data_IF_626512480125
#
_entry.id   IF_626512480125
#
_cell.length_a   1.000
_cell.length_b   1.000
_cell.length_c   1.000
_cell.angle_alpha   90.00
_cell.angle_beta   90.00
_cell.angle_gamma   90.00
#
_symmetry.space_group_name_H-M   'P 1'
#
loop_
_entity.id
_entity.type
_entity.pdbx_description
1 polymer ?
#
# COMPACT_ATOMS: atom_id res chain seq x y z
N UNK A 1 -8.18 27.33 -40.67
CA UNK A 1 -9.05 27.02 -39.57
C UNK A 1 -8.15 26.77 -38.00
N UNK A 2 -7.99 27.16 -37.57
CA UNK A 2 -7.23 27.37 -36.15
C UNK A 2 -7.76 26.43 -34.92
N UNK A 3 -9.52 26.73 -35.50
CA UNK A 3 -10.38 26.02 -34.25
C UNK A 3 -10.12 24.68 -34.15
N UNK A 4 -9.48 23.61 -35.32
CA UNK A 4 -9.43 22.64 -34.82
C UNK A 4 -8.23 22.07 -34.51
N UNK A 5 -7.00 22.84 -34.59
CA UNK A 5 -6.33 22.82 -33.35
C UNK A 5 -6.37 23.09 -31.79
N UNK A 6 -6.89 24.05 -32.11
CA UNK A 6 -7.76 24.38 -30.20
C UNK A 6 -8.58 23.29 -29.65
N UNK A 7 -9.08 22.59 -30.75
CA UNK A 7 -10.09 21.49 -29.74
C UNK A 7 -9.37 20.41 -29.76
N UNK A 8 -8.62 19.87 -30.90
CA UNK A 8 -7.30 19.10 -30.73
C UNK A 8 -6.50 18.82 -29.38
N UNK A 9 -5.74 20.48 -29.00
CA UNK A 9 -5.51 20.66 -27.77
C UNK A 9 -6.19 20.90 -26.54
N UNK A 10 -7.37 21.06 -26.76
CA UNK A 10 -8.17 21.28 -25.39
C UNK A 10 -8.42 19.75 -25.24
N UNK A 11 -8.50 18.64 -26.19
CA UNK A 11 -8.84 17.17 -25.88
C UNK A 11 -7.87 16.46 -25.53
N UNK A 12 -6.54 16.91 -25.66
CA UNK A 12 -5.61 16.72 -25.24
C UNK A 12 -5.03 16.73 -23.67
N UNK A 13 -5.42 18.61 -23.57
CA UNK A 13 -5.07 18.92 -22.09
C UNK A 13 -6.56 18.47 -21.37
N UNK A 14 -7.73 17.91 -21.74
CA UNK A 14 -8.49 17.12 -21.08
C UNK A 14 -8.33 15.17 -20.85
N UNK A 15 -7.88 15.04 -21.97
CA UNK A 15 -7.27 13.69 -21.49
C UNK A 15 -5.84 13.82 -20.00
N UNK A 16 -4.89 14.58 -20.53
CA UNK A 16 -3.84 14.60 -19.59
C UNK A 16 -4.68 14.98 -17.94
N UNK A 17 -5.51 15.74 -18.14
CA UNK A 17 -5.81 16.35 -16.67
C UNK A 17 -7.61 14.89 -16.36
N UNK A 18 -8.33 14.44 -17.21
CA UNK A 18 -8.39 13.39 -16.95
C UNK A 18 -7.44 11.64 -16.36
N UNK A 19 -5.93 12.11 -17.01
CA UNK A 19 -4.92 10.59 -16.62
C UNK A 19 -4.33 11.45 -15.12
N UNK A 20 -4.54 12.45 -14.79
CA UNK A 20 -4.52 13.00 -13.52
C UNK A 20 -5.24 12.91 -12.51
N UNK A 21 -6.50 12.83 -12.25
CA UNK A 21 -7.99 12.94 -11.80
C UNK A 21 -8.06 11.03 -11.54
N UNK A 22 -7.77 10.50 -13.23
CA UNK A 22 -8.16 8.89 -13.24
C UNK A 22 -8.35 8.25 -11.45
N UNK A 23 -9.37 7.87 -11.16
CA UNK A 23 -9.56 7.09 -10.10
C UNK A 23 -8.28 5.66 -10.41
N UNK A 24 -7.39 6.11 -9.86
CA UNK A 24 -6.34 4.84 -9.76
C UNK A 24 -7.09 3.67 -9.28
N UNK A 25 -7.29 2.23 -9.98
CA UNK A 25 -7.42 1.22 -9.35
C UNK A 25 -7.06 0.85 -8.14
N UNK A 26 -7.65 1.77 -6.68
CA UNK A 26 -7.07 2.04 -5.54
C UNK A 26 -7.61 0.57 -4.56
N UNK A 27 -6.99 0.80 -4.35
CA UNK A 27 -6.84 -0.79 -2.89
C UNK A 27 -6.36 -2.40 -3.75
N UNK A 28 -6.75 -2.86 -1.98
CA UNK A 28 -5.86 -4.05 -2.30
C UNK A 28 -6.30 -5.44 -3.50
N UNK A 29 -7.40 -4.73 -3.75
CA UNK A 29 -8.20 -5.92 -4.62
C UNK A 29 -7.38 -5.69 -5.84
N UNK A 30 -7.24 -4.34 -6.51
CA UNK A 30 -6.68 -4.12 -7.52
C UNK A 30 -4.82 -5.08 -7.30
N UNK A 31 -3.74 -4.33 -6.33
CA UNK A 31 -3.07 -4.88 -6.23
C UNK A 31 -2.89 -6.64 -6.05
N UNK A 32 -3.58 -7.47 -5.70
CA UNK A 32 -4.21 -8.81 -6.06
C UNK A 32 -3.79 -9.12 -7.19
N UNK A 33 -4.83 -8.49 -7.89
CA UNK A 33 -5.22 -8.48 -9.34
C UNK A 33 -3.59 -8.64 -9.97
N UNK A 34 -3.18 -7.93 -9.54
CA UNK A 34 -1.42 -7.12 -10.32
C UNK A 34 -0.35 -8.31 -10.18
N UNK A 35 -0.41 -9.01 -8.63
CA UNK A 35 1.03 -9.06 -8.19
C UNK A 35 0.32 -10.91 -7.77
N UNK A 36 -0.66 -11.34 -8.49
CA UNK A 36 -1.41 -12.38 -7.58
C UNK A 36 -0.54 -14.23 -8.28
N UNK A 37 0.57 -13.99 -8.87
CA UNK A 37 1.28 -14.61 -9.41
C UNK A 37 3.10 -14.60 -9.20
N UNK A 38 2.97 -13.66 -8.18
CA UNK A 38 4.62 -13.23 -7.53
C UNK A 38 4.51 -13.24 -6.26
N UNK A 39 3.37 -12.90 -5.50
CA UNK A 39 3.41 -13.00 -3.73
C UNK A 39 2.68 -13.70 -3.12
N UNK A 40 2.67 -14.81 -2.21
CA UNK A 40 1.84 -15.44 -1.68
C UNK A 40 1.00 -14.43 -1.01
N UNK A 41 0.14 -14.35 -1.30
CA UNK A 41 -1.28 -13.88 -0.55
C UNK A 41 -2.03 -13.81 0.93
N UNK A 42 -1.56 -15.37 1.00
CA UNK A 42 -1.72 -15.96 2.35
C UNK A 42 -1.10 -15.19 3.43
N UNK A 43 0.60 -14.66 2.77
CA UNK A 43 1.36 -14.27 4.04
C UNK A 43 0.55 -12.66 4.08
N UNK A 44 0.45 -12.02 2.85
CA UNK A 44 0.53 -10.43 3.27
C UNK A 44 -1.33 -10.41 3.56
N UNK A 45 -1.92 -11.07 3.61
CA UNK A 45 -3.05 -11.17 4.43
C UNK A 45 -2.50 -11.33 6.02
N UNK A 46 -2.03 -12.52 6.30
CA UNK A 46 -1.31 -12.95 7.61
C UNK A 46 -1.09 -11.93 8.34
N UNK A 47 -0.18 -10.92 7.35
CA UNK A 47 0.77 -9.55 8.29
C UNK A 47 -0.54 -8.65 8.07
N UNK A 48 -1.94 -8.31 7.26
CA UNK A 48 -2.57 -7.27 7.29
C UNK A 48 -3.43 -7.65 8.99
N UNK A 49 -3.79 -8.64 8.78
CA UNK A 49 -4.83 -9.34 9.48
C UNK A 49 -3.69 -9.05 11.35
N UNK A 50 -2.72 -9.75 11.44
CA UNK A 50 -1.69 -9.44 12.53
C UNK A 50 -1.82 -7.69 12.88
N UNK A 51 -1.44 -6.63 11.79
CA UNK A 51 -1.64 -5.63 11.81
C UNK A 51 -2.96 -4.81 13.29
N UNK A 52 -4.16 -5.61 12.17
CA UNK A 52 -5.37 -4.95 12.35
C UNK A 52 -5.80 -5.59 13.90
N UNK A 53 -5.32 -7.06 14.59
CA UNK A 53 -5.25 -7.21 15.63
C UNK A 53 -4.45 -6.47 16.80
N UNK A 54 -3.55 -6.33 16.80
CA UNK A 54 -2.51 -5.44 17.15
C UNK A 54 -2.97 -3.66 17.35
N UNK A 55 -3.62 -3.46 16.25
CA UNK A 55 -4.48 -1.71 16.37
C UNK A 55 -5.60 -1.92 17.09
N UNK A 56 -6.17 -2.95 17.27
CA UNK A 56 -7.50 -3.52 18.17
C UNK A 56 -7.06 -3.61 19.64
N UNK A 57 -6.00 -4.69 19.69
CA UNK A 57 -5.79 -4.55 21.23
C UNK A 57 -5.08 -3.29 21.48
N UNK A 58 -4.77 -2.78 20.96
CA UNK A 58 -4.14 -1.01 21.35
C UNK A 58 -5.19 0.04 21.89
N UNK A 59 -6.35 -0.40 20.56
CA UNK A 59 -7.67 0.52 20.75
C UNK A 59 -8.61 0.10 22.55
N UNK A 60 -8.15 -0.87 22.54
CA UNK A 60 -9.27 -1.69 23.90
C UNK A 60 -8.17 -1.27 24.99
N UNK A 61 -6.97 -1.39 24.90
CA UNK A 61 -6.05 -1.08 25.60
C UNK A 61 -6.06 0.53 25.94
N UNK A 62 -6.15 1.04 24.66
CA UNK A 62 -6.40 2.79 24.96
C UNK A 62 -7.86 3.26 25.94
N UNK A 63 -9.09 2.19 25.93
CA UNK A 63 -10.01 2.40 26.41
C UNK A 63 -10.19 1.93 27.67
N UNK A 64 -8.85 1.38 28.49
CA UNK A 64 -9.03 1.43 29.84
C UNK A 64 -9.64 2.54 31.18
N UNK A 65 -10.35 2.55 32.02
CA UNK A 65 -10.30 3.04 33.41
C UNK A 65 -9.62 3.28 33.60
N UNK A 66 -9.01 4.00 34.14
CA UNK A 66 -7.41 4.83 34.98
C UNK A 66 -6.06 4.87 33.90
N UNK A 67 -6.24 5.33 32.87
CA UNK A 67 -4.85 4.72 32.40
C UNK A 67 -3.98 6.49 32.95
N UNK A 68 -2.74 6.13 33.68
CA UNK A 68 -1.55 6.99 33.45
C UNK A 68 -1.50 8.07 32.36
N UNK A 69 -1.07 9.19 32.36
CA UNK A 69 -0.67 10.47 31.15
C UNK A 69 0.47 9.40 30.47
N UNK A 70 1.39 8.81 31.14
CA UNK A 70 2.47 8.53 30.33
C UNK A 70 2.43 6.92 29.72
N UNK A 71 1.70 6.83 30.46
CA UNK A 71 0.96 4.91 29.27
C UNK A 71 0.25 5.00 28.51
N UNK A 72 -1.37 6.46 28.35
CA UNK A 72 -2.11 6.92 27.06
C UNK A 72 -0.89 7.33 25.98
N UNK A 73 0.21 8.38 26.48
CA UNK A 73 1.30 9.08 25.38
C UNK A 73 1.54 7.67 24.90
N UNK A 74 2.34 6.77 25.49
CA UNK A 74 2.64 5.38 25.22
C UNK A 74 1.94 4.82 23.83
N UNK A 75 0.45 4.38 24.80
CA UNK A 75 -0.63 3.96 23.89
C UNK A 75 -0.91 4.59 22.35
N UNK A 76 -0.74 5.81 22.80
CA UNK A 76 -1.02 6.56 21.30
C UNK A 76 0.04 6.76 20.33
N UNK A 77 1.19 6.59 20.75
CA UNK A 77 2.53 6.94 19.65
C UNK A 77 2.53 4.98 19.67
N UNK A 78 1.89 3.72 20.31
CA UNK A 78 2.38 2.23 19.28
C UNK A 78 0.82 2.83 18.26
N UNK A 79 -0.13 2.78 18.87
CA UNK A 79 -1.51 2.98 17.86
C UNK A 79 -1.24 3.72 16.60
N UNK A 80 -0.57 4.94 16.53
CA UNK A 80 -0.28 5.55 15.07
C UNK A 80 0.55 4.96 14.95
N UNK A 81 1.82 4.40 15.69
CA UNK A 81 3.09 3.41 14.46
C UNK A 81 1.77 2.16 13.58
N UNK A 82 1.34 1.63 14.76
CA UNK A 82 0.97 0.24 13.69
C UNK A 82 -0.17 0.99 12.48
N UNK A 83 -0.67 2.12 12.99
CA UNK A 83 -1.40 2.85 11.02
C UNK A 83 -0.41 2.96 10.40
N UNK A 84 0.60 3.64 11.28
CA UNK A 84 1.57 3.90 10.10
C UNK A 84 2.16 2.58 9.06
N UNK A 85 2.70 1.99 9.96
CA UNK A 85 2.88 0.14 9.47
C UNK A 85 2.19 -0.35 8.66
N UNK A 86 0.86 -0.01 8.91
CA UNK A 86 -0.35 -0.65 7.73
C UNK A 86 -0.60 -0.12 6.71
N UNK A 87 -0.84 1.51 6.47
CA UNK A 87 -0.47 2.02 5.54
C UNK A 87 0.54 2.20 4.48
N UNK A 88 2.33 2.16 4.91
CA UNK A 88 2.97 1.69 4.33
C UNK A 88 3.39 0.63 3.79
N UNK A 89 2.50 -0.46 3.91
CA UNK A 89 2.45 -2.23 3.64
C UNK A 89 1.59 -1.60 2.43
N UNK A 90 0.51 -1.02 2.22
CA UNK A 90 -0.41 -1.14 1.56
C UNK A 90 -0.02 -0.30 0.62
N UNK A 91 0.86 0.69 0.72
CA UNK A 91 1.34 1.57 -0.11
C UNK A 91 1.97 1.16 -1.17
N UNK A 92 3.24 -0.16 -0.65
CA UNK A 92 4.11 -0.86 -0.92
C UNK A 92 3.57 -2.08 -2.12
N UNK A 93 2.24 -2.55 -1.53
CA UNK A 93 1.91 -3.90 -2.57
C UNK A 93 0.76 -2.76 -3.59
N UNK A 94 0.50 -1.55 -3.86
CA UNK A 94 0.21 -0.97 -4.85
C UNK A 94 1.07 0.20 -5.61
N UNK A 95 2.41 0.02 -5.23
CA UNK A 95 3.35 0.51 -6.20
C UNK A 95 3.68 -0.68 -6.64
N UNK A 96 3.85 -1.70 -6.35
CA UNK A 96 4.64 -3.07 -6.65
C UNK A 96 3.57 -3.21 -7.68
N UNK A 97 1.64 -3.11 -7.30
CA UNK A 97 1.34 -3.69 -8.38
C UNK A 97 1.06 -2.24 -9.56
N UNK A 98 2.25 -1.10 -9.69
CA UNK A 98 1.90 0.08 -10.59
C UNK A 98 2.83 -0.65 -11.28
N UNK A 99 4.18 -0.94 -10.78
CA UNK A 99 5.31 -1.10 -11.50
C UNK A 99 5.14 -2.53 -12.24
N UNK A 100 4.34 -3.19 -11.79
CA UNK A 100 4.11 -4.78 -12.50
C UNK A 100 3.47 -4.61 -13.46
N UNK A 101 2.44 -3.53 -13.78
CA UNK A 101 1.26 -3.10 -14.67
C UNK A 101 2.25 -2.11 -15.50
N UNK A 102 3.50 -1.50 -15.43
CA UNK A 102 3.95 -0.85 -16.03
C UNK A 102 4.89 -1.46 -16.59
N UNK A 103 5.51 -2.70 -16.76
CA UNK A 103 6.51 -3.24 -17.29
C UNK A 103 6.16 -3.76 -18.75
N UNK A 104 6.82 -3.29 -19.66
CA UNK A 104 6.39 -3.27 -20.79
C UNK A 104 7.40 -4.68 -21.72
N UNK A 105 7.91 -5.56 -20.78
CA UNK A 105 8.80 -6.94 -20.88
C UNK A 105 10.34 -6.77 -21.12
N UNK A 106 10.82 -5.69 -20.16
CA UNK A 106 12.38 -5.22 -20.34
C UNK A 106 12.96 -6.34 -19.27
N UNK A 107 14.17 -7.10 -19.93
CA UNK A 107 14.60 -7.58 -18.76
C UNK A 107 15.30 -7.08 -17.62
N UNK A 108 15.73 -5.65 -17.60
CA UNK A 108 16.33 -4.90 -16.28
C UNK A 108 14.75 -5.01 -15.24
N UNK A 109 13.57 -4.35 -15.85
CA UNK A 109 12.66 -3.74 -15.19
C UNK A 109 11.82 -4.91 -14.55
N UNK A 110 12.24 -6.01 -15.35
CA UNK A 110 11.47 -7.40 -14.31
C UNK A 110 12.65 -8.09 -13.48
N UNK A 111 14.01 -7.72 -12.81
CA UNK A 111 14.64 -7.65 -12.23
C UNK A 111 14.54 -7.01 -11.00
N UNK A 112 14.63 -5.10 -11.35
CA UNK A 112 13.90 -4.44 -10.24
C UNK A 112 13.12 -5.24 -9.47
N UNK A 113 11.69 -5.22 -10.32
CA UNK A 113 10.86 -5.38 -9.54
C UNK A 113 10.65 -7.22 -8.70
N UNK A 114 11.61 -8.17 -8.92
CA UNK A 114 11.90 -9.05 -8.33
C UNK A 114 12.94 -8.62 -6.79
N UNK A 115 14.12 -7.47 -7.02
CA UNK A 115 14.72 -7.35 -5.85
C UNK A 115 13.75 -6.86 -4.76
N UNK A 116 12.48 -5.63 -5.98
CA UNK A 116 11.35 -4.76 -4.38
C UNK A 116 10.82 -6.22 -4.09
N UNK A 117 10.48 -7.01 -4.95
CA UNK A 117 9.44 -8.27 -4.28
C UNK A 117 10.00 -9.25 -3.19
N UNK A 118 11.56 -9.13 -3.08
CA UNK A 118 12.36 -9.85 -2.66
C UNK A 118 12.02 -9.14 -0.95
N UNK A 119 12.14 -7.87 -1.23
CA UNK A 119 12.10 -6.93 0.35
C UNK A 119 10.62 -6.51 0.58
N UNK A 120 9.76 -6.89 0.21
CA UNK A 120 8.55 -6.67 0.62
C UNK A 120 8.12 -8.23 0.90
N UNK A 121 8.51 -9.16 0.80
CA UNK A 121 8.57 -10.48 1.74
C UNK A 121 9.57 -10.63 2.85
N UNK A 122 10.71 -9.98 2.87
CA UNK A 122 11.45 -9.62 4.09
C UNK A 122 10.70 -8.95 4.84
N UNK A 123 9.86 -7.46 4.86
CA UNK A 123 9.23 -6.49 5.95
C UNK A 123 7.34 -7.76 5.89
N UNK A 124 7.36 -8.82 5.30
CA UNK A 124 6.20 -9.34 5.71
C UNK A 124 6.18 -10.55 6.66
N UNK A 125 7.42 -11.19 6.45
CA UNK A 125 8.31 -11.80 7.29
C UNK A 125 8.87 -11.19 8.96
N UNK A 126 8.98 -9.70 8.87
CA UNK A 126 9.24 -9.23 10.11
C UNK A 126 8.45 -9.07 10.70
N UNK A 127 7.11 -8.73 10.11
CA UNK A 127 6.07 -8.16 10.58
C UNK A 127 5.17 -9.27 10.96
N UNK A 128 5.68 -10.45 10.93
CA UNK A 128 5.03 -11.51 11.39
C UNK A 128 6.05 -12.21 12.18
N UNK A 129 7.01 -12.19 12.66
CA UNK A 129 7.80 -12.37 13.97
C UNK A 129 7.44 -11.40 14.93
N UNK A 130 7.05 -10.09 14.59
CA UNK A 130 6.53 -9.26 15.57
C UNK A 130 5.17 -9.20 15.90
N UNK A 131 3.98 -10.43 15.17
CA UNK A 131 3.14 -10.82 15.73
C UNK A 131 2.82 -11.94 16.66
N UNK A 132 3.88 -12.59 16.18
CA UNK A 132 3.90 -14.22 16.95
C UNK A 132 4.77 -13.66 18.30
#
# INVERSE_FOLDING_TARGET
MPWVLEALLLLLALALLFLLIRPRPEGLDWARAKLKDLLDWSEVEGALNALSRREAELKEAFQAPHLLPETQTALSRALIQVQEERKRLLALLESLAAERALLRGGPREAQELRARLQDLREVLASLRREAG
#
